data_IF_388407959027
#
_entry.id   IF_388407959027
#
_cell.length_a   1.000
_cell.length_b   1.000
_cell.length_c   1.000
_cell.angle_alpha   90.00
_cell.angle_beta   90.00
_cell.angle_gamma   90.00
#
_symmetry.space_group_name_H-M   'P 1'
#
loop_
_entity.id
_entity.type
_entity.pdbx_description
1 polymer ?
#
# COMPACT_ATOMS: atom_id res chain seq x y z
N UNK A 1 -8.64 14.56 -2.08
CA UNK A 1 -9.19 12.94 -2.04
C UNK A 1 -9.93 12.55 -2.53
N UNK A 2 -10.61 12.27 -3.22
CA UNK A 2 -11.94 11.81 -3.29
C UNK A 2 -12.58 10.86 -2.50
N UNK A 3 -13.88 10.73 -2.68
CA UNK A 3 -15.02 9.81 -2.06
C UNK A 3 -15.03 8.69 -3.30
N UNK A 4 -14.22 9.03 -4.53
CA UNK A 4 -14.03 8.02 -5.79
C UNK A 4 -13.54 6.72 -5.14
N UNK A 5 -12.09 6.93 -4.23
CA UNK A 5 -11.41 5.89 -3.83
C UNK A 5 -12.00 4.82 -2.92
N UNK A 6 -12.82 5.65 -1.99
CA UNK A 6 -13.94 4.67 -0.79
C UNK A 6 -14.86 4.19 -1.76
N UNK A 7 -15.35 4.44 -2.48
CA UNK A 7 -16.34 4.01 -3.42
C UNK A 7 -15.67 2.59 -4.05
N UNK A 8 -14.65 2.39 -4.34
CA UNK A 8 -14.13 1.03 -4.83
C UNK A 8 -14.57 0.07 -3.96
N UNK A 9 -14.21 0.64 -2.73
CA UNK A 9 -14.63 -0.45 -1.33
C UNK A 9 -15.88 0.14 -0.36
N UNK A 10 -16.66 -0.82 -0.82
CA UNK A 10 -17.65 -0.22 0.13
C UNK A 10 -17.78 -0.28 1.43
N UNK A 11 -17.21 -1.55 1.92
CA UNK A 11 -16.96 -1.63 3.01
C UNK A 11 -16.21 -0.76 3.86
N UNK A 12 -15.62 0.09 3.59
CA UNK A 12 -15.17 1.47 3.87
C UNK A 12 -16.10 1.94 4.54
N UNK A 13 -16.95 2.11 3.65
CA UNK A 13 -18.23 3.09 4.19
C UNK A 13 -19.30 2.60 5.29
N UNK A 14 -19.05 1.38 6.09
CA UNK A 14 -19.58 0.83 6.77
C UNK A 14 -19.56 1.57 8.24
N UNK A 15 -20.12 1.41 9.34
CA UNK A 15 -20.00 1.77 10.85
C UNK A 15 -18.72 1.81 10.84
N UNK A 16 -18.53 3.78 10.70
CA UNK A 16 -16.88 4.42 10.75
C UNK A 16 -16.05 4.04 12.46
N UNK A 17 -17.26 3.50 13.43
CA UNK A 17 -16.22 3.00 13.96
C UNK A 17 -16.06 1.66 15.16
N UNK A 18 -16.49 1.24 13.97
CA UNK A 18 -16.68 -0.64 14.10
C UNK A 18 -14.95 -0.89 13.44
N UNK A 19 -14.33 -1.21 14.15
CA UNK A 19 -12.73 -2.29 14.03
C UNK A 19 -12.61 -2.88 12.78
N UNK A 20 -11.84 -2.47 11.99
CA UNK A 20 -11.45 -3.12 10.70
C UNK A 20 -10.28 -3.93 10.87
N UNK A 21 -9.54 -3.93 11.64
CA UNK A 21 -8.36 -4.45 11.19
C UNK A 21 -7.78 -4.69 13.21
N UNK A 22 -7.11 -5.80 13.50
CA UNK A 22 -6.59 -5.91 14.50
C UNK A 22 -4.88 -6.38 14.53
N UNK A 23 -4.37 -6.25 15.04
CA UNK A 23 -2.96 -6.14 15.20
C UNK A 23 -2.42 -6.38 16.96
N UNK A 24 -2.12 -7.40 16.99
CA UNK A 24 -2.00 -7.99 18.41
C UNK A 24 -2.80 -6.89 19.67
N UNK A 25 -2.38 -5.88 20.49
CA UNK A 25 -3.42 -5.32 21.21
C UNK A 25 -3.80 -3.84 20.56
N UNK A 26 -3.50 -3.92 19.62
CA UNK A 26 -3.92 -2.96 18.32
C UNK A 26 -5.21 -2.98 17.87
N UNK A 27 -6.04 -1.71 17.27
CA UNK A 27 -7.13 -2.24 16.57
C UNK A 27 -7.28 -0.59 15.47
N UNK A 28 -7.82 -1.19 14.74
CA UNK A 28 -7.89 0.16 13.23
C UNK A 28 -9.05 0.03 13.43
N UNK A 29 -10.11 0.92 13.46
CA UNK A 29 -11.10 1.27 12.68
C UNK A 29 -11.36 1.75 11.46
N UNK A 30 -12.17 1.49 10.97
CA UNK A 30 -13.08 1.66 9.36
C UNK A 30 -12.74 3.01 9.46
N UNK A 31 -13.28 4.16 10.31
CA UNK A 31 -11.79 5.97 9.66
C UNK A 31 -10.80 5.68 9.76
N UNK A 32 -10.22 5.29 10.25
CA UNK A 32 -8.79 5.21 10.54
C UNK A 32 -7.86 4.70 9.32
N UNK A 33 -8.87 3.65 9.02
CA UNK A 33 -7.99 2.61 8.08
C UNK A 33 -8.43 3.21 6.55
N UNK A 34 -9.95 3.98 6.25
CA UNK A 34 -9.99 5.16 5.55
C UNK A 34 -9.40 6.02 5.70
N UNK A 35 -8.61 6.89 6.28
CA UNK A 35 -8.25 7.94 6.43
C UNK A 35 -6.73 8.05 6.11
N UNK A 36 -6.30 6.49 6.13
CA UNK A 36 -4.76 6.05 5.72
C UNK A 36 -4.71 5.65 4.21
N UNK A 37 -5.68 4.88 4.11
CA UNK A 37 -5.80 4.37 2.78
C UNK A 37 -5.81 6.26 1.54
N UNK A 38 -6.61 6.69 2.26
CA UNK A 38 -6.58 8.45 0.92
C UNK A 38 -5.21 8.63 1.58
N UNK A 39 -4.52 8.84 2.02
CA UNK A 39 -3.52 9.33 2.36
C UNK A 39 -2.32 8.84 1.27
N UNK A 40 -2.37 7.47 1.60
CA UNK A 40 -1.62 7.22 0.80
C UNK A 40 -1.84 7.31 -1.41
N UNK A 41 -3.13 6.80 -1.62
CA UNK A 41 -3.53 7.43 -2.45
C UNK A 41 -3.54 8.93 -3.11
N UNK A 42 -3.92 10.11 -2.18
CA UNK A 42 -3.25 11.05 -2.44
C UNK A 42 -1.70 11.14 -3.00
N UNK A 43 -1.13 10.93 -2.11
CA UNK A 43 0.27 10.41 -2.55
C UNK A 43 1.20 9.94 -3.44
N UNK A 44 0.23 8.83 -3.67
CA UNK A 44 0.68 8.40 -4.65
C UNK A 44 0.23 8.89 -6.39
N UNK A 45 -1.08 9.55 -6.25
CA UNK A 45 -1.50 9.78 -7.37
C UNK A 45 -0.70 11.42 -7.82
N UNK A 46 -0.40 12.06 -6.63
CA UNK A 46 0.04 13.54 -6.87
C UNK A 46 -0.43 14.28 -7.75
N UNK A 47 -1.80 14.51 -7.98
CA UNK A 47 -2.57 15.24 -8.60
C UNK A 47 -3.07 14.86 -9.91
N UNK A 48 -2.48 13.39 -10.09
CA UNK A 48 -3.10 12.77 -11.41
C UNK A 48 -4.31 12.14 -10.95
N UNK A 49 -5.00 11.79 -11.98
CA UNK A 49 -6.90 10.94 -11.65
C UNK A 49 -6.46 9.64 -11.51
N UNK A 50 -5.56 9.25 -11.99
CA UNK A 50 -5.71 7.17 -11.85
C UNK A 50 -3.71 6.96 -12.12
N UNK A 51 -3.12 6.14 -11.43
CA UNK A 51 -1.94 5.36 -11.83
C UNK A 51 -1.89 4.15 -13.06
N UNK A 52 -3.24 4.10 -13.72
CA UNK A 52 -3.29 3.85 -15.34
C UNK A 52 -2.88 2.81 -15.07
N UNK A 53 -2.84 1.92 -14.44
CA UNK A 53 -2.08 0.41 -13.93
C UNK A 53 -0.85 0.07 -13.96
N UNK A 54 -0.08 1.40 -13.48
CA UNK A 54 1.38 1.69 -12.78
C UNK A 54 1.41 0.19 -11.98
N UNK A 55 2.47 -0.64 -11.84
CA UNK A 55 2.78 -1.11 -10.71
C UNK A 55 3.90 -0.96 -9.75
N UNK A 56 3.18 -0.91 -8.76
CA UNK A 56 3.63 -0.14 -7.11
C UNK A 56 4.17 -1.43 -6.48
N UNK A 57 5.24 -1.74 -5.63
CA UNK A 57 5.81 -3.01 -5.13
C UNK A 57 5.93 -2.30 -4.14
N UNK A 58 5.87 -2.76 -2.80
CA UNK A 58 6.34 -2.39 -1.42
C UNK A 58 6.75 -3.34 -0.74
N UNK A 59 7.95 -2.86 -0.24
CA UNK A 59 7.96 -4.39 1.27
C UNK A 59 8.50 -3.19 2.57
N UNK A 60 6.99 -3.87 2.93
CA UNK A 60 6.60 -3.44 4.38
C UNK A 60 6.43 -4.63 4.82
N UNK A 61 6.53 -4.85 6.12
CA UNK A 61 6.11 -6.10 6.94
C UNK A 61 4.49 -5.95 7.34
N UNK A 62 3.54 -7.31 7.61
CA UNK A 62 2.34 -7.10 7.79
C UNK A 62 2.00 -6.53 9.32
N UNK A 63 1.00 -5.08 8.55
CA UNK A 63 1.08 -4.03 9.65
C UNK A 63 -0.23 -3.21 9.03
N UNK A 64 -0.74 -2.38 9.85
CA UNK A 64 -1.61 -1.66 9.05
C UNK A 64 -1.38 -0.70 7.89
N UNK A 65 0.22 -0.43 8.22
CA UNK A 65 0.29 0.28 6.82
C UNK A 65 0.49 -0.53 5.93
N UNK A 66 0.93 -2.28 5.53
CA UNK A 66 0.90 -2.88 4.55
C UNK A 66 -0.73 -2.80 4.14
N UNK A 67 -1.69 -3.01 4.84
CA UNK A 67 -2.99 -2.89 4.25
C UNK A 67 -3.30 -2.16 3.92
N UNK A 68 -3.29 -0.80 4.92
CA UNK A 68 -3.00 0.51 3.95
C UNK A 68 -3.17 0.64 2.85
N UNK A 69 -1.44 -0.06 2.09
CA UNK A 69 -0.96 0.38 1.14
C UNK A 69 -1.64 -0.54 -0.06
N UNK A 70 -1.96 -1.99 0.31
CA UNK A 70 -2.57 -2.78 -0.57
C UNK A 70 -4.02 -2.20 -1.19
N UNK A 71 -4.92 -1.42 -0.31
CA UNK A 71 -5.89 -1.18 -0.52
C UNK A 71 -5.67 0.03 -1.12
N UNK A 72 -4.98 1.00 -1.15
CA UNK A 72 -4.20 2.38 -1.61
C UNK A 72 -4.03 2.31 -2.72
N UNK A 73 -2.78 1.34 -2.72
CA UNK A 73 -2.42 1.42 -4.60
C UNK A 73 -3.73 1.01 -5.97
N UNK A 74 -4.45 -0.12 -5.13
CA UNK A 74 -5.48 -0.79 -6.16
C UNK A 74 -6.71 0.50 -6.25
N UNK A 75 -6.76 1.14 -5.31
CA UNK A 75 -7.80 2.53 -5.25
C UNK A 75 -7.60 3.28 -6.12
N UNK A 76 -6.37 3.89 -6.29
CA UNK A 76 -5.53 4.74 -6.93
C UNK A 76 -5.29 4.15 -8.23
N UNK A 77 -5.72 3.37 -8.53
CA UNK A 77 -5.82 2.35 -9.94
C UNK A 77 -4.47 2.04 -10.44
N UNK A 78 -3.75 1.58 -9.51
CA UNK A 78 -2.40 0.56 -9.72
C UNK A 78 -2.61 -0.72 -9.37
N UNK A 79 -1.67 -1.25 -9.80
CA UNK A 79 -1.57 -2.69 -9.10
C UNK A 79 -0.54 -2.78 -8.15
N UNK A 80 -1.25 -3.82 -7.18
CA UNK A 80 -0.29 -4.01 -5.86
C UNK A 80 0.89 -4.85 -6.04
N UNK A 81 1.88 -4.82 -5.99
CA UNK A 81 3.18 -6.19 -5.82
C UNK A 81 3.69 -5.86 -4.43
N UNK A 82 2.88 -6.28 -3.39
CA UNK A 82 3.72 -6.94 -1.83
C UNK A 82 4.87 -7.67 -2.17
N UNK A 83 5.97 -7.12 -1.83
CA UNK A 83 7.15 -7.99 -1.33
C UNK A 83 7.29 -8.21 -0.50
N UNK A 84 8.37 -9.98 0.11
CA UNK A 84 8.79 -10.38 1.16
C UNK A 84 9.44 -9.61 1.78
N UNK A 85 9.50 -9.08 3.23
CA UNK A 85 10.73 -8.60 3.98
C UNK A 85 11.67 -9.32 4.51
N UNK A 86 10.89 -11.06 3.60
CA UNK A 86 12.56 -11.66 4.27
C UNK A 86 13.02 -12.44 3.06
N UNK A 87 12.95 -11.67 1.64
CA UNK A 87 13.47 -12.06 0.24
C UNK A 87 14.91 -11.18 0.52
N UNK A 88 15.76 -12.48 0.09
CA UNK A 88 17.28 -12.20 -0.28
C UNK A 88 17.20 -10.70 -1.47
N UNK A 89 18.41 -10.07 -1.13
CA UNK A 89 18.64 -9.24 -2.03
C UNK A 89 18.61 -9.73 -3.45
N UNK A 90 18.80 -10.49 -3.74
CA UNK A 90 18.57 -11.56 -5.23
C UNK A 90 17.53 -11.85 -5.57
N UNK A 91 16.42 -12.02 -4.69
CA UNK A 91 14.87 -12.50 -5.12
C UNK A 91 14.03 -11.03 -4.93
N UNK A 92 14.74 -9.89 -4.06
CA UNK A 92 13.93 -8.72 -4.33
C UNK A 92 14.35 -7.51 -6.05
N UNK A 93 15.92 -8.09 -6.02
CA UNK A 93 15.99 -7.94 -7.60
C UNK A 93 15.67 -8.29 -9.22
N UNK A 94 15.14 -9.66 -8.85
CA UNK A 94 14.58 -10.85 -9.50
C UNK A 94 12.76 -10.30 -9.59
N UNK A 95 12.77 -9.97 -8.37
CA UNK A 95 10.80 -9.41 -8.54
C UNK A 95 10.59 -8.33 -9.00
N UNK A 96 11.47 -7.54 -8.75
CA UNK A 96 11.37 -6.08 -9.45
C UNK A 96 11.33 -6.09 -11.06
N UNK A 97 12.20 -6.82 -11.04
CA UNK A 97 12.46 -7.02 -12.67
C UNK A 97 11.73 -7.68 -13.87
N UNK A 98 11.02 -8.97 -13.23
CA UNK A 98 10.14 -9.97 -13.69
C UNK A 98 8.37 -8.69 -13.66
N UNK A 99 8.65 -8.36 -12.73
CA UNK A 99 7.13 -7.75 -12.22
C UNK A 99 6.71 -6.12 -13.03
N UNK A 100 8.01 -5.69 -13.55
CA UNK A 100 8.11 -4.17 -14.25
C UNK A 100 7.74 -3.57 -13.46
N UNK A 101 8.24 -2.95 -11.99
CA UNK A 101 7.65 -2.46 -11.36
C UNK A 101 8.15 -0.74 -11.37
N UNK A 102 7.59 -0.19 -11.32
CA UNK A 102 7.68 1.79 -11.43
C UNK A 102 8.12 2.33 -10.39
N UNK A 103 7.05 1.97 -9.14
CA UNK A 103 7.53 2.54 -7.79
C UNK A 103 7.87 1.20 -6.82
N UNK A 104 9.01 1.53 -5.67
CA UNK A 104 8.94 0.74 -4.73
C UNK A 104 9.11 1.69 -3.49
N UNK A 105 7.69 1.30 -3.03
CA UNK A 105 7.71 2.09 -1.38
C UNK A 105 8.43 1.15 -0.26
N UNK A 106 9.11 2.00 0.57
CA UNK A 106 9.66 1.32 1.57
C UNK A 106 9.51 1.84 2.73
N UNK A 107 9.59 1.27 4.04
CA UNK A 107 9.74 1.96 5.32
C UNK A 107 11.01 2.69 5.71
N UNK A 108 11.04 3.97 6.15
CA UNK A 108 12.31 4.44 6.65
C UNK A 108 13.62 3.45 7.19
N UNK A 109 13.02 2.83 7.86
CA UNK A 109 13.74 2.04 8.48
C UNK A 109 14.57 0.38 7.51
N UNK A 110 13.58 0.50 6.57
CA UNK A 110 14.23 -0.62 5.57
C UNK A 110 14.99 -0.55 4.19
N UNK A 111 15.06 0.96 4.29
CA UNK A 111 15.30 1.87 3.27
C UNK A 111 16.36 1.16 2.71
N UNK A 112 17.83 1.30 3.36
CA UNK A 112 19.15 0.99 2.80
C UNK A 112 19.13 -0.32 2.36
N UNK A 113 18.72 -1.59 2.80
CA UNK A 113 18.64 -2.28 2.59
C UNK A 113 18.11 -2.57 1.39
N UNK A 114 17.02 -2.11 0.88
CA UNK A 114 16.31 -2.24 -0.59
C UNK A 114 16.98 -1.80 -1.60
N UNK A 115 17.37 -0.63 -1.19
CA UNK A 115 18.58 0.05 -2.23
C UNK A 115 19.45 -0.65 -2.78
N UNK A 116 20.33 -1.31 -1.79
CA UNK A 116 21.27 -2.43 -2.34
C UNK A 116 20.81 -3.79 -3.32
N UNK A 117 19.62 -3.95 -3.22
CA UNK A 117 18.82 -5.26 -3.88
C UNK A 117 18.49 -4.37 -5.16
N UNK A 118 18.23 -3.25 -5.10
CA UNK A 118 17.53 -2.00 -6.51
C UNK A 118 19.09 -2.20 -7.53
#
# INVERSE_FOLDING_TARGET
>A
MSSEAVAWFPSLNQSGEAVALVDGERSLTYNELNNAVMRVVAGLLNGEDSLKEERVAFLYPASFDYAALIIGVVAAGGIAVPLSVHASAGELSHYLSVAAVRRLLLPGEMRSEALDAV
#
